data_IF_456133289280
#
_entry.id   IF_456133289280
#
_cell.length_a   1.000
_cell.length_b   1.000
_cell.length_c   1.000
_cell.angle_alpha   90.00
_cell.angle_beta   90.00
_cell.angle_gamma   90.00
#
_symmetry.space_group_name_H-M   'P 1'
#
loop_
_entity.id
_entity.type
_entity.pdbx_description
1 polymer ?
#
# COMPACT_ATOMS: atom_id res chain seq x y z
N UNK A 1 -5.80 14.52 7.17
CA UNK A 1 -7.48 13.80 7.36
C UNK A 1 -8.48 14.89 6.13
N UNK A 2 -9.39 13.83 6.18
CA UNK A 2 -10.05 14.17 5.32
C UNK A 2 -11.07 15.93 5.15
N UNK A 3 -10.60 16.24 6.54
CA UNK A 3 -11.70 17.46 6.76
C UNK A 3 -10.38 18.70 6.40
N UNK A 4 -9.12 18.19 6.14
CA UNK A 4 -7.69 19.66 5.50
C UNK A 4 -8.26 19.22 3.98
N UNK A 5 -9.40 18.40 3.43
CA UNK A 5 -9.33 18.64 1.85
C UNK A 5 -10.31 19.37 1.47
N UNK A 6 -11.34 19.82 2.65
CA UNK A 6 -12.21 20.73 2.14
C UNK A 6 -12.03 22.29 1.81
N UNK A 7 -11.82 22.69 0.49
CA UNK A 7 -11.32 24.08 0.51
C UNK A 7 -12.06 25.00 1.04
N UNK A 8 -11.01 26.11 0.96
CA UNK A 8 -12.05 27.54 2.09
C UNK A 8 -13.22 27.90 1.50
N UNK A 9 -13.21 27.38 -0.08
CA UNK A 9 -14.01 28.70 -1.11
C UNK A 9 -15.50 27.85 -0.96
N UNK A 10 -15.17 26.42 -0.63
CA UNK A 10 -16.57 25.73 0.10
C UNK A 10 -17.37 25.98 1.21
N UNK A 11 -18.87 26.98 0.64
CA UNK A 11 -19.54 27.14 1.93
C UNK A 11 -20.28 26.11 2.26
N UNK A 12 -20.88 24.68 1.83
CA UNK A 12 -21.77 24.07 2.68
C UNK A 12 -21.45 22.85 1.81
N UNK A 13 -21.41 21.50 2.81
CA UNK A 13 -21.16 20.33 2.98
C UNK A 13 -22.45 19.55 3.22
N UNK A 14 -23.04 18.47 2.34
CA UNK A 14 -23.68 17.73 2.08
C UNK A 14 -23.16 16.34 2.70
N UNK A 15 -22.67 15.56 3.96
CA UNK A 15 -22.35 14.27 5.26
C UNK A 15 -22.81 13.40 4.37
N UNK A 16 -22.35 12.41 3.71
CA UNK A 16 -23.08 10.69 3.10
C UNK A 16 -22.34 9.47 3.81
N UNK A 17 -22.47 9.23 4.89
CA UNK A 17 -22.04 7.91 5.83
C UNK A 17 -23.21 6.51 5.53
N UNK A 18 -22.55 5.61 5.13
CA UNK A 18 -23.02 4.27 5.16
C UNK A 18 -24.04 4.20 4.11
N UNK A 19 -24.24 4.70 3.43
CA UNK A 19 -25.37 4.87 2.61
C UNK A 19 -26.24 6.06 2.73
N UNK A 20 -25.97 6.62 3.86
CA UNK A 20 -27.26 7.84 4.45
C UNK A 20 -27.10 8.99 3.79
N UNK A 21 -28.23 10.17 3.56
CA UNK A 21 -27.50 11.37 3.52
C UNK A 21 -28.31 12.13 4.13
N UNK A 22 -27.39 13.16 4.65
CA UNK A 22 -27.16 13.56 6.03
C UNK A 22 -27.59 15.27 5.24
N UNK A 23 -28.44 16.05 5.97
CA UNK A 23 -28.84 17.18 5.79
C UNK A 23 -27.61 18.17 5.41
N UNK A 24 -27.56 18.61 4.74
CA UNK A 24 -26.89 20.33 4.33
C UNK A 24 -26.85 20.69 5.18
N UNK A 25 -25.46 21.13 5.73
CA UNK A 25 -24.35 22.29 7.01
C UNK A 25 -23.35 23.16 6.33
N UNK A 26 -23.63 24.18 6.75
CA UNK A 26 -22.59 24.97 6.23
C UNK A 26 -20.99 24.12 6.91
N UNK A 27 -20.03 24.48 6.23
CA UNK A 27 -18.69 23.88 5.94
C UNK A 27 -17.95 24.33 7.52
N UNK A 28 -18.37 25.38 8.03
CA UNK A 28 -17.27 25.72 9.60
C UNK A 28 -18.07 24.21 10.03
N UNK A 29 -19.87 24.72 10.02
CA UNK A 29 -20.57 23.53 11.43
C UNK A 29 -20.18 22.20 11.02
N UNK A 30 -19.95 21.44 9.93
CA UNK A 30 -20.01 20.58 9.61
C UNK A 30 -17.78 20.04 10.07
N UNK A 31 -16.67 21.23 9.73
CA UNK A 31 -15.93 20.83 10.48
C UNK A 31 -15.45 20.37 11.70
N UNK A 32 -16.71 21.39 12.40
CA UNK A 32 -16.51 22.06 13.96
C UNK A 32 -17.12 20.40 15.07
N UNK A 33 -18.20 20.08 13.54
CA UNK A 33 -19.07 18.58 14.13
C UNK A 33 -18.06 17.37 14.23
N UNK A 34 -17.00 17.40 13.43
CA UNK A 34 -16.45 16.16 13.06
C UNK A 34 -15.25 16.30 13.18
N UNK A 35 -14.47 17.31 13.90
CA UNK A 35 -13.15 17.50 14.30
C UNK A 35 -13.13 16.59 15.20
N UNK A 36 -13.56 16.15 16.36
CA UNK A 36 -13.74 15.72 17.67
C UNK A 36 -14.19 14.52 17.53
N UNK A 37 -14.80 14.12 16.54
CA UNK A 37 -15.53 12.07 16.58
C UNK A 37 -14.48 11.44 15.99
N UNK A 38 -14.36 10.37 16.88
CA UNK A 38 -13.77 8.61 16.62
C UNK A 38 -12.34 8.95 15.83
N UNK A 39 -11.95 9.68 15.73
CA UNK A 39 -10.26 9.78 15.06
C UNK A 39 -9.48 8.79 16.46
N UNK A 40 -9.36 9.22 17.42
CA UNK A 40 -8.59 8.89 18.56
C UNK A 40 -9.17 7.19 19.61
N UNK A 41 -10.55 6.97 19.45
CA UNK A 41 -11.02 5.77 20.12
C UNK A 41 -10.75 5.12 18.54
N UNK A 42 -11.40 4.96 17.72
CA UNK A 42 -10.81 4.01 16.48
C UNK A 42 -9.43 3.62 16.13
N UNK A 43 -8.84 4.74 16.39
CA UNK A 43 -7.50 4.51 16.02
C UNK A 43 -6.50 3.72 17.30
N UNK A 44 -6.96 3.41 18.63
CA UNK A 44 -6.19 2.87 19.93
C UNK A 44 -6.56 1.48 19.42
N UNK A 45 -7.87 1.00 19.35
CA UNK A 45 -8.23 -0.20 18.83
C UNK A 45 -7.71 -1.19 17.72
N UNK A 46 -7.89 -0.07 16.65
CA UNK A 46 -7.00 -1.06 14.95
C UNK A 46 -5.52 -1.10 15.64
N UNK A 47 -5.19 0.05 16.64
CA UNK A 47 -3.79 -0.63 16.90
C UNK A 47 -2.89 -1.57 17.53
N UNK A 48 -4.17 -1.47 18.57
CA UNK A 48 -3.72 -2.75 19.78
C UNK A 48 -4.17 -4.33 18.35
N UNK A 49 -5.16 -3.90 17.70
CA UNK A 49 -5.45 -5.33 16.60
C UNK A 49 -4.47 -5.33 15.85
N UNK A 50 -3.63 -4.53 15.65
CA UNK A 50 -2.62 -4.67 14.55
C UNK A 50 -1.09 -5.17 15.08
N UNK A 51 -0.66 -4.79 16.67
CA UNK A 51 0.07 -5.44 17.38
C UNK A 51 -0.26 -6.84 18.07
N UNK A 52 -1.60 -7.60 18.13
CA UNK A 52 -2.01 -8.49 18.22
C UNK A 52 -2.52 -9.65 17.13
N UNK A 53 -1.48 -9.00 15.90
CA UNK A 53 -1.57 -10.05 14.31
C UNK A 53 -0.72 -11.41 14.67
N UNK A 54 -1.21 -12.38 14.34
CA UNK A 54 -1.09 -13.61 14.47
C UNK A 54 0.24 -14.08 13.29
N UNK A 55 1.37 -12.92 13.11
CA UNK A 55 2.03 -13.12 11.89
C UNK A 55 3.70 -13.01 12.71
N UNK A 56 4.35 -13.95 12.25
CA UNK A 56 5.67 -13.94 12.28
C UNK A 56 6.37 -13.02 11.18
N UNK A 57 6.59 -11.59 11.51
CA UNK A 57 6.78 -10.56 10.91
C UNK A 57 8.25 -11.12 9.85
N UNK A 58 8.07 -10.66 8.54
CA UNK A 58 9.32 -10.64 7.93
C UNK A 58 10.55 -10.68 8.19
N UNK A 59 10.83 -12.00 8.79
CA UNK A 59 12.30 -11.69 9.48
C UNK A 59 13.57 -11.18 8.14
N UNK A 60 13.90 -10.32 8.17
CA UNK A 60 15.47 -10.12 7.80
C UNK A 60 16.05 -9.27 9.02
N UNK A 61 17.51 -9.34 8.95
CA UNK A 61 17.90 -9.05 10.45
C UNK A 61 18.29 -7.43 10.27
N UNK A 62 18.26 -6.60 9.00
CA UNK A 62 18.83 -5.90 9.08
C UNK A 62 18.02 -4.29 9.63
N UNK A 63 18.57 -3.06 9.86
CA UNK A 63 17.66 -2.39 10.70
C UNK A 63 17.68 -1.19 9.27
N UNK A 64 18.38 -1.18 7.96
CA UNK A 64 18.40 -0.61 6.98
C UNK A 64 17.56 -1.71 5.72
N UNK A 65 16.41 -0.85 5.27
CA UNK A 65 15.21 -1.44 4.20
C UNK A 65 15.42 -1.14 2.91
N UNK A 66 15.85 -0.17 2.90
CA UNK A 66 16.65 0.20 1.63
C UNK A 66 17.57 1.22 1.66
N UNK A 67 18.69 0.94 0.51
CA UNK A 67 19.89 1.69 0.87
C UNK A 67 20.44 2.02 -0.21
N UNK A 68 20.13 3.22 -1.12
CA UNK A 68 20.87 3.53 -2.67
C UNK A 68 22.40 4.51 -2.28
N UNK A 69 23.32 4.10 -2.58
CA UNK A 69 24.49 4.92 -3.04
C UNK A 69 24.72 5.42 -4.32
N UNK A 70 25.13 6.65 -4.15
CA UNK A 70 25.56 7.43 -5.31
C UNK A 70 24.54 6.71 -7.04
N UNK A 71 23.84 6.47 -6.68
CA UNK A 71 22.42 6.02 -7.44
C UNK A 71 22.24 6.96 -8.79
N UNK A 72 22.48 6.62 -9.83
CA UNK A 72 22.23 7.00 -10.73
C UNK A 72 21.31 6.61 -11.96
N UNK A 73 20.70 6.89 -12.94
CA UNK A 73 19.95 5.90 -13.51
C UNK A 73 19.28 7.44 -14.62
N UNK A 74 19.55 6.77 -15.71
CA UNK A 74 19.19 7.15 -17.12
C UNK A 74 18.20 6.44 -18.35
N UNK A 75 17.85 7.16 -18.83
CA UNK A 75 17.02 6.60 -20.23
C UNK A 75 17.45 7.35 -21.47
N UNK A 76 18.06 6.82 -22.57
CA UNK A 76 18.99 7.65 -23.39
C UNK A 76 19.72 8.41 -22.85
N UNK A 77 19.71 10.31 -23.72
CA UNK A 77 20.29 11.03 -23.30
C UNK A 77 20.03 12.27 -21.88
N UNK A 78 18.93 11.34 -21.21
CA UNK A 78 18.03 11.67 -20.23
C UNK A 78 18.60 11.86 -18.66
N UNK A 79 19.20 12.33 -17.92
CA UNK A 79 19.56 11.43 -15.96
C UNK A 79 18.29 12.05 -15.73
N UNK A 80 17.19 10.43 -14.63
CA UNK A 80 16.70 11.09 -14.10
C UNK A 80 16.77 11.13 -12.62
N UNK A 81 17.35 10.05 -12.53
CA UNK A 81 18.63 10.25 -10.94
C UNK A 81 19.87 10.29 -11.01
N UNK A 82 20.49 11.64 -10.01
CA UNK A 82 21.91 11.65 -9.99
C UNK A 82 22.70 11.54 -9.02
N UNK A 83 23.02 10.57 -8.56
CA UNK A 83 24.13 10.30 -7.76
C UNK A 83 23.89 10.22 -6.41
N UNK A 84 22.03 9.68 -6.42
CA UNK A 84 21.31 9.97 -5.14
C UNK A 84 22.09 8.81 -4.07
N UNK A 85 22.16 9.28 -3.03
CA UNK A 85 22.19 8.83 -1.51
C UNK A 85 20.40 8.64 -0.68
N UNK A 86 20.16 7.79 -0.33
CA UNK A 86 19.36 7.49 0.19
C UNK A 86 19.12 6.18 1.03
N UNK A 87 18.85 6.43 2.19
CA UNK A 87 18.52 5.62 3.36
C UNK A 87 16.96 5.25 4.20
N UNK A 88 16.40 4.12 3.94
CA UNK A 88 15.28 3.75 5.04
C UNK A 88 15.39 3.00 5.41
N UNK A 89 14.67 3.58 6.98
CA UNK A 89 15.03 2.28 8.16
C UNK A 89 14.15 1.81 8.64
N UNK A 90 14.17 0.95 9.00
CA UNK A 90 12.78 -0.11 9.85
C UNK A 90 12.13 1.03 10.67
N UNK A 91 10.59 1.30 9.95
CA UNK A 91 9.85 1.30 11.07
C UNK A 91 9.64 2.80 10.57
N UNK A 92 10.14 3.36 9.53
CA UNK A 92 10.46 4.73 9.53
C UNK A 92 8.66 4.82 7.88
N UNK A 93 8.64 6.05 7.72
CA UNK A 93 7.25 6.09 7.01
C UNK A 93 8.01 7.61 6.23
N UNK A 94 8.35 7.43 4.58
CA UNK A 94 8.18 8.30 3.99
C UNK A 94 7.09 8.83 3.08
N UNK A 95 7.11 10.20 2.76
CA UNK A 95 6.21 10.64 1.29
C UNK A 95 7.10 11.02 0.48
N UNK A 96 7.18 10.49 -0.91
CA UNK A 96 8.16 11.09 -2.13
C UNK A 96 6.99 11.77 -2.86
N UNK A 97 7.27 13.56 -2.59
CA UNK A 97 6.83 14.07 -3.32
C UNK A 97 7.26 15.30 -4.70
N UNK A 98 7.38 15.40 -5.32
CA UNK A 98 7.35 16.11 -6.51
C UNK A 98 6.63 16.22 -7.59
N UNK A 99 7.01 17.56 -8.74
CA UNK A 99 6.30 17.29 -10.45
C UNK A 99 6.03 15.93 -10.83
N UNK A 100 5.47 15.80 -11.98
CA UNK A 100 5.52 14.81 -13.14
C UNK A 100 6.58 14.66 -13.96
N UNK A 101 7.17 13.49 -13.83
CA UNK A 101 8.38 13.29 -13.98
C UNK A 101 9.43 13.59 -13.74
N UNK A 102 9.48 13.91 -12.43
CA UNK A 102 10.60 13.95 -11.39
C UNK A 102 11.26 13.05 -10.88
N UNK A 103 11.25 12.04 -11.40
CA UNK A 103 11.78 10.21 -11.33
C UNK A 103 10.99 9.98 -10.29
N UNK A 104 9.75 9.98 -9.80
CA UNK A 104 9.14 9.44 -8.42
C UNK A 104 9.19 7.76 -8.85
N UNK A 105 8.15 7.35 -9.53
CA UNK A 105 8.19 6.09 -10.49
C UNK A 105 10.10 5.28 -10.55
N UNK A 106 10.19 6.03 -11.03
CA UNK A 106 11.67 5.38 -11.55
C UNK A 106 12.86 5.25 -10.01
N UNK A 107 12.44 5.72 -8.69
CA UNK A 107 13.01 5.82 -7.55
C UNK A 107 12.09 4.43 -7.23
N UNK A 108 10.99 4.79 -7.10
CA UNK A 108 10.08 3.09 -6.36
C UNK A 108 10.27 1.64 -7.38
N UNK A 109 10.23 2.01 -8.89
CA UNK A 109 10.86 1.00 -9.22
C UNK A 109 12.27 0.05 -9.07
N UNK A 110 12.80 1.02 -8.76
CA UNK A 110 14.78 0.47 -7.92
C UNK A 110 14.27 -0.10 -6.60
N UNK A 111 13.08 0.36 -5.72
CA UNK A 111 13.15 -0.11 -4.38
C UNK A 111 12.18 -1.76 -4.33
N UNK A 112 10.93 -1.63 -5.38
CA UNK A 112 10.23 -2.92 -5.74
C UNK A 112 11.32 -3.77 -6.27
N UNK A 113 12.25 -3.43 -6.77
CA UNK A 113 13.35 -4.59 -7.67
C UNK A 113 12.69 -4.78 -9.00
N UNK A 114 12.16 -3.79 -9.74
CA UNK A 114 11.10 -4.15 -11.08
C UNK A 114 12.06 -3.71 -12.16
N UNK A 115 13.02 -2.57 -11.67
CA UNK A 115 13.95 -1.60 -12.33
C UNK A 115 15.73 -2.24 -12.92
N UNK A 116 15.58 -2.72 -14.06
CA UNK A 116 16.40 -3.65 -14.92
C UNK A 116 17.82 -2.59 -14.07
N UNK A 117 18.09 -1.91 -14.21
CA UNK A 117 18.72 -1.03 -14.08
C UNK A 117 19.71 -0.83 -12.23
N UNK A 118 18.57 -1.21 -11.52
CA UNK A 118 19.07 -1.92 -10.14
C UNK A 118 20.48 -2.54 -10.14
N UNK A 119 20.38 -3.79 -11.03
CA UNK A 119 21.64 -4.60 -11.02
C UNK A 119 23.09 -3.91 -11.06
N UNK A 120 23.23 -2.70 -11.97
CA UNK A 120 24.30 -2.36 -12.14
C UNK A 120 24.51 -1.10 -10.75
N UNK A 121 23.22 -0.67 -10.31
CA UNK A 121 23.90 0.46 -9.19
C UNK A 121 24.12 -0.64 -7.39
N UNK A 122 25.07 0.42 -7.15
CA UNK A 122 24.61 0.42 -5.17
C UNK A 122 23.51 0.41 -4.83
N UNK A 123 22.86 -0.80 -4.91
CA UNK A 123 21.49 -0.25 -3.78
C UNK A 123 21.48 -2.09 -3.33
N UNK A 124 21.34 -1.77 -1.66
CA UNK A 124 20.75 -2.71 -1.07
C UNK A 124 18.89 -2.35 -0.27
N UNK A 125 18.86 -3.52 -0.49
CA UNK A 125 17.16 -3.89 -0.06
C UNK A 125 16.87 -5.10 0.81
N UNK A 126 16.28 -4.82 2.32
CA UNK A 126 16.05 -5.66 2.98
C UNK A 126 17.54 -6.41 4.01
N UNK A 127 18.51 -5.39 3.55
CA UNK A 127 20.17 -5.90 4.12
C UNK A 127 20.67 -6.43 3.32
N UNK A 128 20.41 -6.81 2.12
CA UNK A 128 21.15 -7.43 0.79
C UNK A 128 21.53 -6.68 -0.72
N UNK A 129 22.40 -6.58 -0.99
CA UNK A 129 22.84 -5.81 -1.74
C UNK A 129 22.16 -6.72 -3.54
N UNK A 130 21.78 -5.65 -4.35
CA UNK A 130 21.59 -6.50 -5.68
C UNK A 130 22.92 -6.60 -6.58
N UNK A 131 22.51 -7.68 -6.89
CA UNK A 131 23.21 -8.53 -7.89
C UNK A 131 24.32 -9.42 -7.42
N UNK A 132 24.07 -9.59 -5.97
CA UNK A 132 24.78 -10.86 -5.98
C UNK A 132 24.65 -12.40 -5.50
N UNK A 133 23.50 -12.57 -6.65
CA UNK A 133 23.04 -13.68 -7.02
C UNK A 133 21.48 -14.06 -5.91
N UNK A 134 20.91 -13.24 -5.25
CA UNK A 134 19.55 -12.98 -4.70
C UNK A 134 18.68 -13.34 -5.31
N UNK A 135 17.33 -13.48 -5.69
CA UNK A 135 16.30 -14.05 -6.50
C UNK A 135 15.70 -12.34 -6.13
N UNK A 136 15.19 -12.30 -6.94
CA UNK A 136 13.73 -11.06 -7.05
C UNK A 136 12.65 -11.32 -6.23
N UNK A 137 12.18 -12.68 -6.03
CA UNK A 137 11.20 -13.21 -5.31
C UNK A 137 11.29 -13.27 -3.73
N UNK A 138 12.44 -13.22 -3.77
CA UNK A 138 13.24 -13.42 -2.14
C UNK A 138 13.05 -11.68 -1.60
N UNK A 139 13.22 -11.09 -2.67
CA UNK A 139 12.94 -9.51 -2.40
C UNK A 139 11.68 -8.59 -2.49
N UNK A 140 11.07 -9.65 -3.23
CA UNK A 140 9.35 -9.21 -3.15
C UNK A 140 8.27 -9.84 -2.39
N UNK A 141 8.98 -10.62 -1.18
CA UNK A 141 8.21 -11.29 -0.21
C UNK A 141 8.06 -10.43 0.64
N UNK A 142 9.00 -9.67 0.88
CA UNK A 142 9.24 -8.43 1.93
C UNK A 142 8.32 -7.02 1.32
N UNK A 143 7.76 -6.92 0.31
CA UNK A 143 7.16 -5.56 -0.60
C UNK A 143 6.18 -5.86 -0.28
N UNK A 144 5.03 -5.40 0.28
CA UNK A 144 3.56 -4.80 -0.36
C UNK A 144 3.53 -3.72 -1.32
N UNK A 145 2.88 -3.96 -2.85
CA UNK A 145 2.49 -2.63 -3.29
C UNK A 145 1.05 -2.50 -3.47
N UNK A 146 1.09 -1.38 -3.94
CA UNK A 146 -0.24 -0.62 -4.50
C UNK A 146 -0.69 0.38 -5.37
N UNK A 147 -0.88 -0.06 -6.99
CA UNK A 147 -0.90 1.37 -7.71
C UNK A 147 -2.72 1.27 -8.10
N UNK A 148 -2.42 2.70 -8.88
CA UNK A 148 -3.41 2.85 -10.12
C UNK A 148 -3.82 1.89 -11.24
N UNK A 149 -2.40 1.45 -11.57
CA UNK A 149 -2.18 0.86 -12.67
C UNK A 149 -2.44 -0.79 -12.27
N UNK A 150 -1.79 -1.20 -11.21
CA UNK A 150 -2.33 -2.49 -10.72
C UNK A 150 -4.34 -2.74 -10.53
N UNK A 151 -4.37 -1.65 -10.17
CA UNK A 151 -6.20 -1.96 -10.11
C UNK A 151 -6.84 -1.87 -11.33
N UNK A 152 -6.31 -0.65 -12.41
CA UNK A 152 -6.43 -0.71 -13.71
C UNK A 152 -6.53 -2.38 -14.51
N UNK A 153 -5.19 -3.12 -14.08
CA UNK A 153 -4.76 -4.54 -14.62
C UNK A 153 -5.63 -5.66 -13.80
N UNK A 154 -6.28 -5.40 -12.89
CA UNK A 154 -6.70 -6.80 -12.07
C UNK A 154 -8.13 -6.86 -12.47
N UNK A 155 -8.41 -7.34 -13.51
CA UNK A 155 -9.92 -7.98 -14.12
C UNK A 155 -9.68 -9.12 -14.36
N UNK A 156 -9.33 -10.10 -12.88
CA UNK A 156 -9.97 -11.12 -12.62
C UNK A 156 -11.30 -11.11 -11.96
N UNK A 157 -12.39 -12.05 -12.28
CA UNK A 157 -13.49 -11.79 -11.45
C UNK A 157 -13.73 -13.14 -10.58
N UNK A 158 -12.93 -13.00 -9.53
CA UNK A 158 -12.22 -14.09 -8.00
C UNK A 158 -12.89 -13.44 -7.36
N UNK A 159 -13.95 -13.85 -6.12
CA UNK A 159 -14.06 -13.69 -4.68
C UNK A 159 -13.00 -12.56 -4.08
N UNK A 160 -12.78 -11.44 -3.62
CA UNK A 160 -12.47 -10.52 -2.92
C UNK A 160 -11.04 -10.93 -1.63
N UNK A 161 -11.57 -12.09 -1.02
CA UNK A 161 -10.93 -12.95 -0.37
C UNK A 161 -9.46 -13.44 -1.08
N UNK A 162 -9.93 -13.84 -2.42
CA UNK A 162 -8.34 -14.71 -3.41
C UNK A 162 -7.73 -13.66 -3.99
N UNK A 163 -8.85 -12.46 -4.21
CA UNK A 163 -7.88 -11.51 -5.01
C UNK A 163 -6.47 -10.83 -3.21
N UNK A 164 -7.55 -10.70 -2.03
CA UNK A 164 -6.40 -10.42 -1.09
C UNK A 164 -5.41 -11.42 -0.81
N UNK A 165 -5.46 -13.16 -0.95
CA UNK A 165 -4.84 -13.81 -0.83
C UNK A 165 -3.32 -13.98 -1.74
N UNK A 166 -3.91 -13.85 -3.09
CA UNK A 166 -2.91 -13.62 -3.97
C UNK A 166 -1.64 -12.47 -3.86
N UNK A 167 -1.81 -11.68 -2.72
CA UNK A 167 -0.60 -11.47 -2.34
C UNK A 167 0.53 -12.03 -1.78
N UNK A 168 -0.03 -13.19 -1.00
CA UNK A 168 0.92 -14.00 -0.66
C UNK A 168 1.84 -14.73 -1.47
N UNK A 169 1.99 -14.61 -2.86
CA UNK A 169 2.49 -15.24 -3.85
C UNK A 169 2.76 -13.98 -4.85
N UNK A 170 3.06 -12.70 -4.68
CA UNK A 170 2.99 -12.09 -5.81
C UNK A 170 2.45 -11.93 -7.00
N UNK A 171 0.97 -12.38 -7.23
CA UNK A 171 0.17 -12.72 -8.58
C UNK A 171 -0.62 -12.16 -8.90
N UNK A 172 -1.39 -11.85 -9.97
CA UNK A 172 -2.39 -11.48 -9.79
C UNK A 172 -3.40 -13.01 -10.46
N UNK A 173 -3.58 -13.40 -9.58
CA UNK A 173 -4.91 -14.21 -9.05
C UNK A 173 -4.63 -15.56 -8.03
N UNK A 174 -5.27 -16.19 -8.00
CA UNK A 174 -4.55 -17.33 -6.69
C UNK A 174 -4.78 -18.56 -7.47
N UNK A 175 -3.15 -18.69 -7.63
CA UNK A 175 -2.52 -20.05 -8.29
C UNK A 175 -2.50 -21.07 -7.30
N UNK A 176 -2.12 -20.89 -6.07
CA UNK A 176 -2.15 -22.25 -5.03
C UNK A 176 -2.77 -21.56 -3.74
N UNK A 177 -3.09 -22.23 -3.58
CA UNK A 177 -4.25 -22.10 -2.40
C UNK A 177 -3.67 -21.82 -1.29
N UNK A 178 -4.08 -20.98 -0.72
CA UNK A 178 -3.26 -20.57 0.77
C UNK A 178 -3.73 -22.21 1.90
N UNK A 179 -2.79 -21.68 2.68
CA UNK A 179 -3.07 -22.84 3.79
C UNK A 179 -3.79 -21.96 5.01
N UNK A 180 -4.73 -22.55 5.55
CA UNK A 180 -6.12 -22.25 6.49
C UNK A 180 -5.16 -21.20 7.89
N UNK A 181 -4.10 -20.74 7.72
CA UNK A 181 -3.38 -20.07 8.62
C UNK A 181 -3.22 -18.53 7.81
N UNK A 182 -2.93 -18.68 6.99
CA UNK A 182 -2.77 -17.50 5.92
C UNK A 182 -3.83 -17.27 4.90
N UNK A 183 -5.20 -17.69 5.17
CA UNK A 183 -6.49 -16.96 5.25
C UNK A 183 -6.57 -16.53 6.45
N UNK A 184 -6.87 -17.17 7.73
CA UNK A 184 -7.28 -16.26 8.61
C UNK A 184 -6.66 -15.14 8.35
N UNK A 185 -5.19 -14.82 8.25
CA UNK A 185 -4.37 -13.37 8.09
C UNK A 185 -4.99 -12.47 6.87
N UNK A 186 -5.59 -13.34 5.85
CA UNK A 186 -6.18 -12.56 4.80
C UNK A 186 -7.87 -11.88 5.38
N UNK A 187 -8.43 -12.75 5.83
CA UNK A 187 -9.49 -12.22 6.96
C UNK A 187 -9.11 -11.27 7.56
N UNK A 188 -8.44 -11.62 8.43
CA UNK A 188 -8.37 -10.33 9.56
C UNK A 188 -8.23 -8.50 8.68
N UNK A 189 -7.35 -9.10 7.78
CA UNK A 189 -6.85 -7.71 6.86
C UNK A 189 -7.94 -7.45 6.44
N UNK A 190 -9.13 -7.95 5.81
CA UNK A 190 -10.19 -7.68 5.09
C UNK A 190 -10.73 -6.52 6.35
N UNK A 191 -11.18 -7.33 7.75
CA UNK A 191 -11.97 -7.18 8.60
C UNK A 191 -11.39 -6.09 9.11
N UNK A 192 -9.80 -5.64 9.16
CA UNK A 192 -9.47 -4.17 9.56
C UNK A 192 -9.70 -2.95 8.68
N UNK A 193 -9.73 -3.32 7.76
CA UNK A 193 -9.91 -2.59 6.59
C UNK A 193 -11.83 -2.72 6.55
N UNK A 194 -12.15 -3.10 7.19
CA UNK A 194 -14.22 -3.01 7.36
C UNK A 194 -14.76 -3.44 5.67
N UNK A 195 -13.86 -4.57 5.15
CA UNK A 195 -14.67 -5.25 4.13
C UNK A 195 -14.78 -6.74 4.00
N UNK A 196 -14.52 -7.36 5.60
CA UNK A 196 -14.97 -8.34 5.70
C UNK A 196 -15.96 -9.24 4.86
N UNK A 197 -17.45 -8.58 5.35
CA UNK A 197 -18.57 -8.50 4.77
C UNK A 197 -18.60 -9.13 3.16
N UNK A 198 -17.40 -8.65 2.28
CA UNK A 198 -17.37 -8.80 0.75
C UNK A 198 -16.48 -9.72 0.38
N UNK A 199 -15.74 -10.57 1.16
CA UNK A 199 -15.03 -11.77 1.00
C UNK A 199 -15.45 -12.29 -0.04
N UNK A 200 -16.73 -13.09 -0.25
CA UNK A 200 -17.08 -14.22 -1.06
C UNK A 200 -17.56 -13.11 -2.53
N UNK A 201 -17.91 -11.95 -2.65
CA UNK A 201 -18.31 -11.30 -3.52
C UNK A 201 -17.19 -11.19 -4.83
N UNK A 202 -17.68 -10.98 -6.39
CA UNK A 202 -16.82 -11.21 -6.91
C UNK A 202 -16.12 -9.99 -6.81
N UNK A 203 -14.92 -9.95 -7.39
CA UNK A 203 -14.05 -8.46 -7.31
C UNK A 203 -13.91 -7.52 -8.24
N UNK A 204 -14.65 -7.60 -9.13
CA UNK A 204 -15.16 -7.26 -10.55
C UNK A 204 -16.86 -6.46 -9.77
N UNK A 205 -17.53 -6.72 -9.23
CA UNK A 205 -18.47 -6.39 -8.53
C UNK A 205 -18.34 -5.53 -6.92
N UNK A 206 -17.24 -5.44 -6.93
CA UNK A 206 -16.94 -4.05 -6.17
C UNK A 206 -17.05 -2.66 -6.35
N UNK A 207 -17.61 -1.83 -5.23
CA UNK A 207 -17.26 -0.68 -5.94
C UNK A 207 -15.76 0.15 -5.63
N UNK A 208 -15.63 0.60 -6.68
CA UNK A 208 -14.11 1.04 -6.80
C UNK A 208 -13.13 1.86 -5.49
N UNK A 209 -13.71 2.31 -4.52
CA UNK A 209 -13.61 2.24 -3.06
C UNK A 209 -13.33 0.47 -2.67
N UNK A 210 -14.46 -0.16 -2.66
CA UNK A 210 -13.87 -1.53 -2.32
C UNK A 210 -12.60 -2.32 -2.54
N UNK A 211 -12.93 -1.73 -3.70
CA UNK A 211 -11.94 -2.96 -4.85
C UNK A 211 -10.29 -1.99 -4.41
N UNK A 212 -10.42 -1.17 -4.46
CA UNK A 212 -8.88 -0.13 -3.36
C UNK A 212 -8.69 -0.46 -2.35
N UNK A 213 -9.47 -0.91 -1.48
CA UNK A 213 -9.38 -1.25 0.11
C UNK A 213 -8.66 -2.91 0.14
N UNK A 214 -9.25 -3.91 -1.08
CA UNK A 214 -9.13 -5.12 -1.08
C UNK A 214 -7.68 -5.54 -1.99
N UNK A 215 -7.30 -4.40 -2.60
CA UNK A 215 -5.99 -4.46 -3.12
C UNK A 215 -4.80 -4.06 -2.11
N UNK A 216 -5.41 -2.57 -1.10
CA UNK A 216 -4.74 -2.42 -0.25
C UNK A 216 -4.34 -3.93 0.77
N UNK A 217 -5.67 -4.63 1.29
CA UNK A 217 -5.04 -5.88 2.32
C UNK A 217 -4.36 -6.97 1.93
N UNK A 218 -4.78 -6.86 -0.05
CA UNK A 218 -3.34 -7.81 -0.18
C UNK A 218 -2.35 -7.36 -0.22
N UNK A 219 -1.57 -6.09 -0.42
CA UNK A 219 -0.77 -6.00 0.08
C UNK A 219 -0.16 -5.67 1.23
N UNK A 220 -0.76 -6.40 2.33
CA UNK A 220 -1.02 -6.02 3.85
C UNK A 220 -0.59 -7.99 4.45
N UNK A 221 -0.56 -8.71 3.45
CA UNK A 221 -0.88 -9.96 4.02
C UNK A 221 0.41 -10.74 3.53
N UNK A 222 1.27 -9.81 3.65
CA UNK A 222 3.06 -10.35 3.22
C UNK A 222 3.78 -10.19 4.45
#
# INVERSE_FOLDING_TARGET
SMLDDIPSFITHVIPVDKMEVFPKMEREAYLDAFRDRDIAVSFNELQKRIIDLPYDGNNYDSDEVVKLNKVSIGYDDRTILNELDWTVRRGEKWALSGENGAGKSTLLSLVCADNPQSYACNISLFGRKRGTGESIWEIKKHIGYVSPEMHRAYLKNLPAIEIVASGLHDSIGLYKRPQPEQMAVCEWWMDIFGIAGLKDKPFLQLSSGEQRLALLARAFVK
#
